data_IF_872591326731
#
_entry.id   IF_872591326731
#
_cell.length_a   1.000
_cell.length_b   1.000
_cell.length_c   1.000
_cell.angle_alpha   90.00
_cell.angle_beta   90.00
_cell.angle_gamma   90.00
#
_symmetry.space_group_name_H-M   'P 1'
#
loop_
_entity.id
_entity.type
_entity.pdbx_description
1 polymer ?
#
# COMPACT_ATOMS: atom_id res chain seq x y z
N UNK A 1 -32.83 -71.70 41.97
CA UNK A 1 -33.13 -72.43 40.60
C UNK A 1 -32.18 -70.63 39.44
N UNK A 2 -31.06 -71.40 38.90
CA UNK A 2 -30.63 -69.99 37.81
C UNK A 2 -30.94 -70.61 36.32
N UNK A 3 -31.59 -70.14 35.46
CA UNK A 3 -30.37 -69.56 34.94
C UNK A 3 -30.12 -68.35 34.03
N UNK A 4 -29.29 -67.68 34.12
CA UNK A 4 -27.95 -67.32 33.64
C UNK A 4 -27.90 -67.70 31.86
N UNK A 5 -28.39 -67.04 30.81
CA UNK A 5 -27.01 -66.96 29.52
C UNK A 5 -27.63 -65.82 28.54
N UNK A 6 -27.26 -64.46 28.21
CA UNK A 6 -26.00 -64.17 27.05
C UNK A 6 -26.46 -64.06 25.82
N UNK A 7 -26.49 -62.60 25.66
CA UNK A 7 -26.43 -62.58 23.84
C UNK A 7 -25.59 -61.73 23.66
N UNK A 8 -24.14 -61.82 22.90
CA UNK A 8 -22.84 -61.03 22.49
C UNK A 8 -23.72 -60.00 21.19
N UNK A 9 -23.08 -58.86 20.71
CA UNK A 9 -23.04 -58.12 19.83
C UNK A 9 -22.65 -56.46 20.30
N UNK A 10 -21.28 -56.29 20.28
CA UNK A 10 -20.63 -55.95 19.08
C UNK A 10 -20.64 -55.12 17.89
N UNK A 11 -19.74 -53.94 17.96
CA UNK A 11 -19.68 -52.55 16.90
C UNK A 11 -20.70 -51.71 16.23
N UNK A 12 -20.89 -50.45 16.67
CA UNK A 12 -19.47 -50.03 16.27
C UNK A 12 -19.62 -48.20 16.62
N UNK A 13 -18.55 -47.88 17.36
CA UNK A 13 -17.59 -46.69 17.40
C UNK A 13 -17.57 -45.70 16.17
N UNK A 14 -18.35 -45.12 15.30
CA UNK A 14 -17.93 -44.18 14.35
C UNK A 14 -17.09 -42.90 14.89
N UNK A 15 -15.47 -43.52 14.11
CA UNK A 15 -14.50 -42.39 13.89
C UNK A 15 -14.92 -41.52 12.95
N UNK A 16 -15.08 -40.07 13.24
CA UNK A 16 -15.08 -38.74 12.61
C UNK A 16 -13.52 -38.56 12.16
N UNK A 17 -13.24 -39.52 10.96
CA UNK A 17 -12.15 -39.23 10.13
C UNK A 17 -12.13 -37.60 9.60
N UNK A 18 -11.38 -36.86 10.44
CA UNK A 18 -11.50 -35.65 10.08
C UNK A 18 -10.33 -35.43 8.66
N UNK A 19 -10.75 -35.71 7.46
CA UNK A 19 -9.84 -35.72 6.49
C UNK A 19 -9.30 -33.92 6.27
N UNK A 20 -8.16 -34.44 6.77
CA UNK A 20 -6.61 -33.04 6.40
C UNK A 20 -6.34 -33.53 5.21
N UNK A 21 -7.13 -32.98 4.21
CA UNK A 21 -6.02 -32.64 3.07
C UNK A 21 -4.86 -31.93 3.67
N UNK A 22 -3.28 -32.48 3.72
CA UNK A 22 -2.58 -31.84 3.86
C UNK A 22 -2.17 -31.23 2.32
N UNK A 23 -2.26 -29.70 2.14
CA UNK A 23 -1.79 -28.80 1.19
C UNK A 23 0.02 -29.32 1.59
N UNK A 24 0.15 -30.23 0.30
CA UNK A 24 1.94 -30.58 0.25
C UNK A 24 2.43 -29.04 -0.19
N UNK A 25 3.55 -28.96 -0.26
CA UNK A 25 4.32 -27.37 -1.11
C UNK A 25 4.18 -27.75 -2.19
N UNK A 26 3.69 -26.44 -2.48
CA UNK A 26 3.29 -26.30 -3.98
C UNK A 26 4.85 -26.21 -4.39
N UNK A 27 4.80 -27.24 -5.47
CA UNK A 27 6.22 -27.04 -6.35
C UNK A 27 6.30 -25.71 -7.16
N UNK A 28 7.51 -25.47 -6.70
CA UNK A 28 8.10 -24.00 -6.76
C UNK A 28 8.13 -23.62 -8.60
N UNK A 29 6.46 -22.74 -8.96
CA UNK A 29 6.57 -22.03 -10.09
C UNK A 29 7.55 -21.15 -10.45
N UNK A 30 8.73 -21.62 -11.49
CA UNK A 30 9.24 -20.99 -12.23
C UNK A 30 8.62 -19.29 -12.20
N UNK A 31 9.19 -18.35 -11.20
CA UNK A 31 9.20 -16.83 -11.19
C UNK A 31 8.43 -16.74 -13.00
N UNK A 32 6.90 -16.29 -13.37
CA UNK A 32 6.81 -15.40 -14.77
C UNK A 32 7.78 -14.36 -14.73
N UNK A 33 8.50 -14.20 -15.41
CA UNK A 33 9.28 -12.86 -15.53
C UNK A 33 8.43 -11.59 -15.90
N UNK A 34 8.26 -10.46 -14.49
CA UNK A 34 7.01 -9.32 -14.57
C UNK A 34 7.15 -8.70 -15.99
N UNK A 35 6.25 -8.59 -16.62
CA UNK A 35 5.76 -7.52 -17.89
C UNK A 35 5.89 -6.34 -17.80
N UNK A 36 6.17 -5.92 -18.99
CA UNK A 36 7.02 -3.96 -18.96
C UNK A 36 7.73 -3.65 -18.27
N UNK A 37 8.33 -4.13 -16.82
CA UNK A 37 9.40 -4.11 -16.15
C UNK A 37 10.73 -3.60 -16.72
N UNK A 38 11.10 -3.97 -18.22
CA UNK A 38 12.37 -2.83 -18.56
C UNK A 38 11.98 -1.59 -19.75
N UNK A 39 10.49 -1.56 -19.69
CA UNK A 39 10.15 -0.42 -20.46
C UNK A 39 9.77 0.36 -18.74
N UNK A 40 9.21 0.09 -17.77
CA UNK A 40 9.28 0.76 -16.77
C UNK A 40 10.41 1.36 -16.38
N UNK A 41 11.34 0.70 -16.19
CA UNK A 41 12.88 0.93 -15.55
C UNK A 41 13.19 2.10 -16.50
N UNK A 42 13.14 1.80 -17.99
CA UNK A 42 13.48 2.97 -18.63
C UNK A 42 12.95 3.91 -18.68
N UNK A 43 11.39 4.39 -18.44
CA UNK A 43 10.75 5.37 -17.95
C UNK A 43 10.97 6.19 -17.14
N UNK A 44 10.88 5.16 -16.17
CA UNK A 44 11.76 5.76 -14.44
C UNK A 44 13.24 6.66 -14.27
N UNK A 45 14.00 6.37 -15.17
CA UNK A 45 15.26 7.04 -15.46
C UNK A 45 14.47 8.19 -16.49
N UNK A 46 14.30 8.00 -17.67
CA UNK A 46 14.31 8.83 -18.82
C UNK A 46 13.82 10.34 -18.23
N UNK A 47 12.38 9.78 -17.72
CA UNK A 47 11.12 10.88 -16.97
C UNK A 47 11.87 11.27 -16.01
N UNK A 48 12.57 10.56 -15.02
CA UNK A 48 12.93 11.18 -13.85
C UNK A 48 13.76 11.79 -13.52
N UNK A 49 14.80 11.76 -14.64
CA UNK A 49 15.27 13.01 -15.16
C UNK A 49 15.13 14.38 -15.59
N UNK A 50 14.53 14.16 -16.47
CA UNK A 50 13.40 15.17 -16.75
C UNK A 50 12.78 15.97 -15.57
N UNK A 51 12.23 15.27 -14.53
CA UNK A 51 11.46 15.81 -13.59
C UNK A 51 12.36 16.75 -12.54
N UNK A 52 13.52 16.06 -12.53
CA UNK A 52 14.58 16.47 -11.50
C UNK A 52 15.43 17.76 -12.00
N UNK A 53 15.83 17.77 -13.28
CA UNK A 53 16.36 19.20 -14.09
C UNK A 53 15.10 20.16 -13.63
N UNK A 54 13.60 20.05 -14.38
CA UNK A 54 12.90 20.73 -13.98
C UNK A 54 12.91 21.36 -12.28
N UNK A 55 13.05 20.36 -11.60
CA UNK A 55 12.91 20.72 -10.15
C UNK A 55 14.22 22.16 -9.64
N UNK A 56 15.09 21.80 -10.85
CA UNK A 56 16.36 23.11 -10.77
C UNK A 56 16.00 23.93 -11.12
N UNK A 57 15.20 24.02 -12.12
CA UNK A 57 14.87 25.69 -12.57
C UNK A 57 14.75 26.84 -11.88
N UNK A 58 14.83 28.29 -11.92
CA UNK A 58 14.17 29.25 -11.53
C UNK A 58 12.56 29.31 -11.50
N UNK A 59 11.77 28.15 -11.29
CA UNK A 59 10.06 28.46 -11.32
C UNK A 59 9.62 29.16 -10.02
N UNK A 60 8.21 29.68 -9.74
CA UNK A 60 7.60 29.69 -9.05
C UNK A 60 7.30 28.26 -7.89
N UNK A 61 7.17 28.57 -6.38
CA UNK A 61 6.83 27.37 -5.62
C UNK A 61 5.65 26.77 -6.18
N UNK A 62 4.60 27.12 -6.47
CA UNK A 62 3.39 26.86 -7.15
C UNK A 62 3.68 25.76 -8.31
N UNK A 63 4.44 26.38 -9.17
CA UNK A 63 4.45 26.17 -10.26
C UNK A 63 5.59 24.22 -9.93
N UNK A 64 6.79 24.02 -8.68
CA UNK A 64 7.38 23.22 -8.75
C UNK A 64 6.71 22.26 -7.96
N UNK A 65 5.58 22.85 -6.71
CA UNK A 65 4.82 21.77 -5.98
C UNK A 65 4.30 21.00 -6.57
N UNK A 66 3.39 21.18 -7.95
CA UNK A 66 2.39 20.77 -7.97
C UNK A 66 3.47 20.01 -9.06
N UNK A 67 4.98 19.95 -9.29
CA UNK A 67 5.85 18.88 -9.65
C UNK A 67 6.15 17.71 -8.65
N UNK A 68 6.18 18.02 -7.82
CA UNK A 68 6.17 16.90 -6.78
C UNK A 68 5.61 16.45 -5.79
N UNK A 69 4.21 16.71 -6.45
CA UNK A 69 2.22 15.80 -6.14
C UNK A 69 2.88 14.31 -6.08
N UNK A 70 1.96 13.69 -5.31
CA UNK A 70 2.25 12.22 -4.94
C UNK A 70 3.75 11.60 -4.71
N UNK A 71 4.29 12.75 -3.78
CA UNK A 71 5.63 12.57 -3.04
C UNK A 71 6.67 12.35 -3.64
N UNK A 72 7.23 13.30 -4.34
CA UNK A 72 8.35 12.94 -5.23
C UNK A 72 9.49 13.28 -4.49
N UNK A 73 9.44 13.42 -3.26
CA UNK A 73 10.93 13.15 -2.17
C UNK A 73 11.16 11.43 -2.06
N UNK A 74 9.97 10.53 -1.79
CA UNK A 74 9.84 9.23 -1.61
C UNK A 74 9.87 8.63 -3.32
N UNK A 75 10.27 9.16 -4.37
CA UNK A 75 9.79 8.47 -5.66
C UNK A 75 11.36 8.57 -5.63
N UNK A 76 12.15 9.55 -5.78
CA UNK A 76 13.44 9.93 -5.86
C UNK A 76 14.41 8.86 -5.02
N UNK A 77 14.28 8.80 -3.95
CA UNK A 77 14.94 7.95 -3.10
C UNK A 77 14.85 6.59 -3.12
N UNK A 78 13.28 5.90 -3.77
CA UNK A 78 13.68 4.66 -4.02
C UNK A 78 14.00 4.65 -5.31
N UNK A 79 14.24 5.68 -6.31
CA UNK A 79 14.80 5.65 -7.65
C UNK A 79 16.64 4.97 -7.33
N UNK A 80 16.77 5.90 -6.44
CA UNK A 80 18.09 6.00 -5.70
C UNK A 80 18.82 4.63 -5.07
N UNK A 81 17.73 3.67 -4.12
CA UNK A 81 17.87 2.62 -4.04
C UNK A 81 17.49 1.68 -4.97
N UNK A 82 16.98 1.33 -6.26
CA UNK A 82 16.80 0.53 -7.14
C UNK A 82 18.02 0.76 -8.04
N UNK A 83 18.03 2.03 -8.46
CA UNK A 83 19.47 1.86 -9.23
C UNK A 83 20.72 1.72 -8.56
N UNK A 84 20.95 2.14 -7.74
CA UNK A 84 22.27 2.45 -6.69
C UNK A 84 23.13 3.71 -7.09
N UNK A 85 22.10 4.31 -7.76
CA UNK A 85 22.83 6.05 -8.02
C UNK A 85 22.21 6.86 -6.81
N UNK A 86 23.45 7.47 -6.51
CA UNK A 86 23.50 8.48 -5.01
C UNK A 86 22.88 9.78 -6.30
N UNK A 87 22.87 10.36 -7.41
CA UNK A 87 22.43 11.12 -8.28
C UNK A 87 20.88 11.29 -7.77
N UNK A 88 20.24 10.46 -7.95
CA UNK A 88 18.71 10.61 -7.29
C UNK A 88 18.48 10.84 -5.66
N UNK A 89 19.51 10.80 -5.03
CA UNK A 89 19.79 11.65 -3.46
C UNK A 89 19.46 12.99 -3.41
N UNK A 90 20.26 13.90 -4.59
CA UNK A 90 20.16 14.85 -4.68
C UNK A 90 18.56 15.06 -5.96
N UNK A 91 18.47 14.63 -6.24
CA UNK A 91 16.49 14.98 -6.98
C UNK A 91 15.84 14.83 -5.92
N UNK A 92 16.03 13.58 -5.04
CA UNK A 92 14.99 13.58 -3.78
C UNK A 92 15.04 14.74 -3.08
N UNK A 93 16.49 15.18 -2.73
CA UNK A 93 16.82 16.47 -1.87
C UNK A 93 16.08 18.25 -2.45
N UNK A 94 16.12 17.88 -4.03
CA UNK A 94 14.96 18.75 -4.64
C UNK A 94 14.15 18.99 -4.36
N UNK A 95 13.25 17.69 -4.37
CA UNK A 95 11.94 17.19 -4.55
C UNK A 95 11.08 17.90 -3.35
N UNK A 96 11.94 17.87 -2.20
CA UNK A 96 12.10 17.62 -0.51
C UNK A 96 11.97 19.55 -0.37
N UNK A 97 13.11 20.21 -0.62
CA UNK A 97 12.76 21.46 -0.89
C UNK A 97 11.78 22.49 -1.25
N UNK A 98 11.42 21.81 -1.93
CA UNK A 98 10.20 22.39 -2.58
C UNK A 98 9.20 22.19 -1.98
N UNK A 99 8.94 20.93 -1.34
CA UNK A 99 7.50 19.97 -0.32
C UNK A 99 7.83 20.67 1.08
N UNK A 100 9.07 20.80 1.42
CA UNK A 100 8.98 20.62 2.93
C UNK A 100 9.58 22.12 3.44
N UNK A 101 10.45 22.45 2.69
CA UNK A 101 11.57 23.90 2.53
C UNK A 101 10.44 25.29 2.47
N UNK A 102 9.22 25.05 0.90
CA UNK A 102 8.92 26.12 0.67
C UNK A 102 7.14 26.05 0.82
N UNK A 103 6.81 25.12 1.40
CA UNK A 103 5.25 24.82 1.56
C UNK A 103 4.83 24.18 2.73
N UNK A 104 5.75 22.82 3.21
CA UNK A 104 5.29 22.13 4.58
C UNK A 104 5.39 23.48 5.95
N UNK A 105 6.84 23.19 5.93
CA UNK A 105 7.76 24.26 7.27
C UNK A 105 6.46 25.47 7.04
N UNK A 106 6.44 26.17 6.14
CA UNK A 106 6.43 27.48 6.03
C UNK A 106 4.75 27.40 6.81
N UNK A 107 3.89 26.53 6.23
CA UNK A 107 2.72 26.57 6.75
C UNK A 107 2.29 25.78 8.15
N UNK A 108 3.49 25.36 9.03
CA UNK A 108 3.41 24.68 10.03
C UNK A 108 2.81 23.47 9.85
N UNK A 109 2.68 22.69 8.43
CA UNK A 109 1.87 21.46 8.10
C UNK A 109 0.58 21.25 8.15
N UNK A 110 -0.25 22.47 8.40
CA UNK A 110 -1.56 23.05 7.76
C UNK A 110 -1.47 23.17 6.44
N UNK A 111 -1.60 22.06 5.63
CA UNK A 111 -1.38 21.48 4.42
C UNK A 111 -3.29 20.87 3.90
N UNK A 112 -3.75 21.06 3.00
CA UNK A 112 -5.10 20.09 2.45
C UNK A 112 -4.78 19.04 2.89
N UNK A 113 -5.86 17.89 3.06
CA UNK A 113 -5.53 16.08 3.15
C UNK A 113 -4.91 15.63 1.95
N UNK A 114 -5.12 16.10 0.63
CA UNK A 114 -4.46 15.57 -0.34
C UNK A 114 -3.30 15.76 -0.80
N UNK A 115 -2.65 16.51 -0.10
CA UNK A 115 -1.16 16.78 -0.13
C UNK A 115 -0.25 16.59 1.64
N UNK A 116 -0.71 15.76 2.06
CA UNK A 116 -0.69 15.09 3.19
C UNK A 116 0.36 14.35 2.82
N UNK A 117 1.54 14.41 2.49
CA UNK A 117 3.42 13.35 2.08
C UNK A 117 3.93 13.17 3.14
N UNK A 118 3.78 12.20 3.95
CA UNK A 118 5.21 12.12 4.61
C UNK A 118 6.20 11.57 3.99
N UNK A 119 5.95 10.28 3.19
CA UNK A 119 6.62 9.13 3.38
C UNK A 119 8.27 9.45 2.97
N UNK A 120 8.38 10.18 1.86
CA UNK A 120 9.25 10.97 1.56
C UNK A 120 10.15 11.52 2.19
N UNK A 121 9.45 12.40 3.49
CA UNK A 121 10.33 13.47 4.66
C UNK A 121 10.85 12.03 5.57
N UNK A 122 9.84 11.04 5.92
CA UNK A 122 10.36 10.09 7.05
C UNK A 122 11.57 8.91 6.38
N UNK A 123 11.83 9.44 4.79
CA UNK A 123 12.81 8.70 4.39
C UNK A 123 14.29 9.02 4.69
N UNK A 124 13.90 10.47 4.36
CA UNK A 124 15.29 11.64 4.59
C UNK A 124 15.34 10.94 5.62
N UNK A 125 14.83 11.67 6.61
CA UNK A 125 15.52 12.12 8.59
C UNK A 125 16.16 10.39 8.82
N UNK A 126 15.52 9.11 8.65
CA UNK A 126 16.02 7.71 8.80
C UNK A 126 17.20 7.54 8.05
N UNK A 127 17.73 8.60 6.71
CA UNK A 127 18.80 8.26 6.19
C UNK A 127 20.17 9.45 6.55
N UNK A 128 19.49 10.50 6.50
CA UNK A 128 20.75 11.56 7.21
C UNK A 128 20.06 12.16 8.90
N UNK A 129 19.58 11.79 9.32
CA UNK A 129 18.99 12.21 10.73
C UNK A 129 18.55 13.57 10.57
N UNK A 130 18.27 14.49 9.73
CA UNK A 130 18.13 15.76 9.37
C UNK A 130 16.62 16.10 10.50
N UNK A 131 16.77 16.44 11.50
CA UNK A 131 15.71 17.08 12.76
C UNK A 131 14.73 17.74 11.74
N UNK A 132 14.94 19.02 10.47
CA UNK A 132 13.63 19.69 9.64
C UNK A 132 13.03 18.57 9.13
N UNK A 133 13.22 17.08 8.05
CA UNK A 133 12.53 15.91 7.98
C UNK A 133 11.71 15.92 9.01
N UNK A 134 12.03 15.19 10.29
CA UNK A 134 11.42 14.87 11.37
C UNK A 134 10.27 15.67 11.78
N UNK A 135 10.77 16.95 11.90
CA UNK A 135 9.73 17.98 11.99
C UNK A 135 8.57 18.05 11.19
N UNK A 136 9.28 18.03 10.09
CA UNK A 136 8.15 18.52 8.71
C UNK A 136 7.34 16.97 8.72
N UNK A 137 7.41 16.04 9.26
CA UNK A 137 6.45 14.44 9.20
C UNK A 137 5.71 14.87 10.65
N UNK A 138 5.93 15.44 11.62
CA UNK A 138 5.11 15.46 12.97
C UNK A 138 4.19 16.72 13.06
N UNK A 139 4.30 17.47 12.12
CA UNK A 139 3.69 18.94 11.26
C UNK A 139 2.18 18.22 10.57
N UNK A 140 3.01 17.52 10.13
CA UNK A 140 1.78 17.12 9.11
C UNK A 140 0.70 16.02 9.60
N UNK A 141 1.64 15.08 10.25
CA UNK A 141 0.69 14.53 11.27
C UNK A 141 -0.40 14.85 12.28
N UNK A 142 0.03 15.79 12.80
CA UNK A 142 -0.81 17.01 13.46
C UNK A 142 -1.69 17.73 13.21
N UNK A 143 -1.08 18.81 11.72
CA UNK A 143 -2.00 19.56 11.20
C UNK A 143 -2.08 19.62 9.84
N UNK A 144 -2.30 18.94 9.01
CA UNK A 144 -2.92 18.73 7.68
C UNK A 144 -4.33 18.31 8.00
N UNK A 145 -4.88 18.93 7.23
CA UNK A 145 -6.45 18.75 7.33
C UNK A 145 -7.17 17.01 6.88
N UNK A 146 -8.07 16.86 8.27
CA UNK A 146 -8.53 15.43 8.60
C UNK A 146 -7.26 14.58 9.06
N UNK A 147 -6.21 15.32 9.66
CA UNK A 147 -5.35 14.70 10.70
C UNK A 147 -4.74 15.29 11.25
N UNK A 148 -5.81 16.16 12.04
CA UNK A 148 -5.88 16.82 13.07
C UNK A 148 -6.84 16.12 14.56
N UNK A 149 -6.34 16.36 15.38
CA UNK A 149 -7.26 15.36 16.43
C UNK A 149 -8.51 15.64 16.54
N UNK A 150 -9.05 17.06 16.68
CA UNK A 150 -9.98 17.75 16.68
C UNK A 150 -10.83 17.69 15.57
N UNK A 151 -10.46 17.02 14.57
CA UNK A 151 -11.07 16.52 13.07
C UNK A 151 -12.74 16.26 13.26
N UNK A 152 -14.10 16.81 13.32
CA UNK A 152 -15.29 15.95 13.70
C UNK A 152 -14.92 14.69 12.87
N UNK A 153 -15.51 13.26 13.65
CA UNK A 153 -15.35 11.78 12.98
C UNK A 153 -16.12 11.82 11.66
N UNK A 154 -17.37 12.57 11.81
CA UNK A 154 -18.21 12.40 10.96
C UNK A 154 -17.44 13.11 9.63
N UNK A 155 -16.76 13.64 9.62
CA UNK A 155 -15.80 14.73 8.49
C UNK A 155 -15.04 13.15 7.55
N UNK A 156 -15.11 12.32 7.86
CA UNK A 156 -13.82 10.91 7.83
C UNK A 156 -14.52 9.54 7.48
N UNK A 157 -15.89 10.06 7.61
CA UNK A 157 -16.87 8.50 7.57
C UNK A 157 -17.18 8.22 6.01
N UNK A 158 -17.77 9.32 5.32
CA UNK A 158 -18.04 9.02 4.04
C UNK A 158 -16.62 8.46 2.80
N UNK A 159 -16.92 7.49 2.31
CA UNK A 159 -15.85 7.09 1.44
C UNK A 159 -15.45 8.36 0.15
N UNK A 160 -16.14 9.61 0.48
CA UNK A 160 -15.50 10.40 -0.46
C UNK A 160 -14.71 11.05 -0.04
N UNK A 161 -13.95 10.76 1.28
CA UNK A 161 -13.09 11.44 2.11
C UNK A 161 -12.19 10.39 2.16
N UNK A 162 -12.05 9.13 1.58
CA UNK A 162 -11.36 8.10 1.91
C UNK A 162 -9.77 8.33 1.80
N UNK A 163 -9.09 8.91 0.46
CA UNK A 163 -7.75 9.02 0.13
C UNK A 163 -6.90 10.31 0.74
N UNK A 164 -7.82 11.54 1.95
CA UNK A 164 -7.35 12.04 2.95
C UNK A 164 -7.44 11.08 4.20
N UNK A 165 -8.09 10.37 4.46
CA UNK A 165 -8.25 9.63 5.65
C UNK A 165 -6.81 8.63 5.44
N UNK A 166 -6.43 7.74 4.11
CA UNK A 166 -5.32 7.05 3.73
C UNK A 166 -4.47 7.48 4.17
N UNK A 167 -4.12 8.84 3.78
CA UNK A 167 -3.08 9.58 4.08
C UNK A 167 -2.55 10.28 5.21
N UNK A 168 -3.97 10.60 6.02
CA UNK A 168 -3.40 10.83 7.58
C UNK A 168 -3.08 9.44 8.36
N UNK A 169 -3.85 8.26 7.78
CA UNK A 169 -2.99 7.31 8.45
C UNK A 169 -1.33 6.56 8.43
N UNK A 170 -0.92 7.10 6.83
CA UNK A 170 0.17 7.09 6.75
C UNK A 170 1.23 7.98 7.49
N UNK A 171 0.59 9.09 7.34
CA UNK A 171 1.28 10.34 8.40
C UNK A 171 1.51 9.72 9.54
N UNK A 172 0.51 9.27 9.83
CA UNK A 172 0.80 8.52 11.82
C UNK A 172 1.45 7.68 11.55
N UNK A 173 1.72 6.93 10.40
CA UNK A 173 2.25 5.44 10.60
C UNK A 173 4.18 5.95 10.76
N UNK A 174 3.75 6.82 9.61
CA UNK A 174 5.37 7.71 9.33
C UNK A 174 6.19 8.57 10.64
N UNK A 175 4.92 9.08 11.35
CA UNK A 175 5.48 9.68 12.50
C UNK A 175 5.83 8.87 13.76
N UNK A 176 5.16 8.09 13.39
CA UNK A 176 5.81 6.80 14.64
C UNK A 176 7.03 6.51 14.04
N UNK A 177 7.42 6.09 12.62
CA UNK A 177 8.65 5.48 12.38
C UNK A 177 9.94 6.13 12.54
N UNK A 178 9.69 7.82 12.76
CA UNK A 178 10.77 8.52 13.07
C UNK A 178 10.69 8.89 14.49
N UNK A 179 10.16 8.22 15.03
CA UNK A 179 10.00 8.35 16.65
C UNK A 179 8.99 8.89 17.45
N UNK A 180 7.58 9.60 16.57
CA UNK A 180 6.47 9.94 17.55
C UNK A 180 5.75 9.06 18.08
N UNK A 181 5.54 9.18 18.88
CA UNK A 181 4.14 8.55 19.94
C UNK A 181 2.88 8.01 18.78
N UNK A 182 2.33 6.72 18.97
CA UNK A 182 1.32 6.43 18.28
C UNK A 182 -0.18 8.11 18.66
N UNK A 183 -0.53 8.04 17.55
CA UNK A 183 -1.94 8.90 17.37
C UNK A 183 -2.73 8.32 17.89
N UNK A 184 -3.91 8.97 19.06
CA UNK A 184 -4.60 8.15 19.61
C UNK A 184 -5.96 7.87 18.37
N UNK A 185 -5.98 9.06 16.96
CA UNK A 185 -6.84 8.80 16.42
C UNK A 185 -6.45 7.75 15.39
N UNK A 186 -5.87 7.50 15.26
CA UNK A 186 -4.87 6.01 14.08
C UNK A 186 -6.25 5.05 14.12
N UNK A 187 -6.70 4.58 15.16
CA UNK A 187 -7.24 3.17 15.42
C UNK A 187 -8.83 3.83 14.61
N UNK A 188 -9.44 4.80 14.89
CA UNK A 188 -10.57 5.23 14.41
C UNK A 188 -10.37 5.57 12.92
N UNK A 189 -9.44 6.08 12.14
CA UNK A 189 -9.45 6.50 11.21
C UNK A 189 -9.26 5.39 10.38
N UNK A 190 -8.78 4.06 10.95
CA UNK A 190 -8.35 2.54 10.39
C UNK A 190 -10.08 1.78 9.97
N UNK A 191 -10.61 1.93 10.93
CA UNK A 191 -11.98 1.61 11.25
C UNK A 191 -12.57 2.10 10.05
N UNK A 192 -12.35 3.78 9.72
CA UNK A 192 -12.99 4.20 8.84
C UNK A 192 -12.63 4.14 7.49
N UNK A 193 -11.29 3.39 6.78
CA UNK A 193 -10.68 3.21 5.81
C UNK A 193 -11.68 1.74 5.64
N UNK A 194 -11.41 0.83 6.84
CA UNK A 194 -12.19 -0.29 6.38
C UNK A 194 -13.69 0.17 5.93
N UNK A 195 -14.37 0.84 6.88
CA UNK A 195 -15.97 1.30 6.59
C UNK A 195 -15.84 1.88 5.11
N UNK A 196 -14.87 2.58 4.22
CA UNK A 196 -14.85 2.76 3.39
C UNK A 196 -14.87 2.24 2.24
N UNK A 197 -13.79 0.48 2.13
CA UNK A 197 -14.15 -0.29 1.83
C UNK A 197 -15.57 -0.87 1.72
N UNK A 198 -16.28 -1.32 2.94
CA UNK A 198 -17.23 -1.52 2.99
C UNK A 198 -18.63 -0.76 2.21
N UNK A 199 -18.23 0.47 2.66
CA UNK A 199 -19.18 1.26 1.78
C UNK A 199 -19.46 1.19 0.32
N UNK A 200 -18.00 1.13 -0.36
CA UNK A 200 -17.71 1.09 -1.73
C UNK A 200 -18.49 -0.97 -2.23
N UNK A 201 -18.35 -1.87 -1.31
CA UNK A 201 -17.38 -3.19 -1.91
C UNK A 201 -18.75 -4.04 -1.43
N UNK A 202 -18.91 -3.28 0.17
CA UNK A 202 -19.35 -4.77 0.88
C UNK A 202 -21.40 -3.89 0.89
N UNK A 203 -21.66 -3.30 1.67
CA UNK A 203 -23.04 -2.38 1.99
C UNK A 203 -23.46 -1.95 0.60
N UNK A 204 -22.45 -0.82 -0.43
CA UNK A 204 -22.56 -0.92 -1.54
C UNK A 204 -23.89 0.55 -1.44
N UNK A 205 -23.03 1.52 -0.50
CA UNK A 205 -23.68 2.37 0.11
C UNK A 205 -23.20 3.93 -0.81
N UNK A 206 -21.81 3.93 -0.94
CA UNK A 206 -20.94 5.13 -1.86
C UNK A 206 -22.21 5.29 -3.42
N UNK A 207 -22.04 6.75 -3.40
CA UNK A 207 -22.65 7.32 -4.49
C UNK A 207 -21.44 6.61 -5.66
N UNK A 208 -20.35 7.42 -5.26
CA UNK A 208 -19.50 7.15 -6.67
C UNK A 208 -18.09 6.05 -6.05
N UNK A 209 -17.41 5.23 -6.94
CA UNK A 209 -16.55 4.58 -6.50
C UNK A 209 -15.39 5.03 -7.52
N UNK A 210 -14.09 5.16 -7.01
CA UNK A 210 -13.12 5.87 -7.67
C UNK A 210 -12.04 4.87 -7.22
N UNK A 211 -11.58 3.57 -8.26
CA UNK A 211 -10.78 2.90 -8.42
C UNK A 211 -9.30 2.74 -7.84
N UNK A 212 -8.77 3.89 -8.18
CA UNK A 212 -7.20 4.70 -7.75
C UNK A 212 -7.19 4.79 -5.74
N UNK A 213 -8.58 5.55 -5.74
CA UNK A 213 -9.04 5.63 -4.21
C UNK A 213 -9.44 4.54 -3.25
N UNK A 214 -9.37 3.24 -3.75
CA UNK A 214 -9.69 2.07 -2.98
C UNK A 214 -7.95 1.41 -2.93
N UNK A 215 -7.18 1.76 -3.75
CA UNK A 215 -5.51 1.43 -3.84
C UNK A 215 -4.90 2.53 -3.11
N UNK A 216 -5.40 3.43 -2.85
CA UNK A 216 -4.57 4.31 -1.57
C UNK A 216 -5.03 3.91 -0.83
N UNK A 217 -6.23 3.66 -0.06
CA UNK A 217 -6.85 3.11 1.23
C UNK A 217 -6.29 1.60 1.53
N UNK A 218 -5.98 0.47 0.33
CA UNK A 218 -5.17 -0.34 0.59
C UNK A 218 -3.43 -0.29 0.86
N UNK A 219 -3.23 0.69 0.43
CA UNK A 219 -1.71 0.90 0.79
C UNK A 219 -1.57 1.40 1.98
N UNK A 220 -2.38 2.31 2.90
CA UNK A 220 -2.98 2.73 4.35
C UNK A 220 -3.33 1.34 4.75
N UNK A 221 -3.68 0.88 4.83
CA UNK A 221 -4.42 -0.73 5.67
C UNK A 221 -3.49 -1.39 5.48
N UNK A 222 -2.77 -1.93 4.09
CA UNK A 222 -1.02 -2.64 4.20
C UNK A 222 -0.35 -2.10 5.19
N UNK A 223 -0.36 -0.97 4.88
CA UNK A 223 0.98 -0.67 6.30
C UNK A 223 0.61 -0.61 7.76
N UNK A 224 -0.77 -0.40 8.28
CA UNK A 224 -0.91 -0.82 9.40
C UNK A 224 -1.01 -1.96 9.59
N UNK A 225 -1.26 -3.02 8.82
CA UNK A 225 -1.33 -4.67 8.79
C UNK A 225 0.11 -5.23 9.18
N UNK A 226 1.23 -4.62 8.31
CA UNK A 226 2.61 -4.82 8.55
C UNK A 226 2.82 -4.48 9.98
N UNK A 227 2.49 -3.70 10.75
CA UNK A 227 2.78 -3.32 12.28
C UNK A 227 1.86 -4.22 13.19
N UNK A 228 0.66 -4.45 12.72
CA UNK A 228 -0.27 -4.75 13.71
C UNK A 228 -0.42 -6.28 13.34
N UNK A 229 -0.54 -6.37 12.27
CA UNK A 229 -1.45 -8.03 11.82
C UNK A 229 -2.76 -7.75 11.96
N UNK A 230 -3.43 -6.82 12.46
CA UNK A 230 -4.94 -6.80 11.77
C UNK A 230 -5.69 -7.21 10.74
N UNK A 231 -6.37 -9.08 11.49
CA UNK A 231 -7.21 -9.84 10.71
C UNK A 231 -7.78 -9.61 9.86
N UNK A 232 -8.78 -8.25 10.06
CA UNK A 232 -9.81 -7.33 9.08
C UNK A 232 -9.26 -7.25 7.64
N UNK A 233 -7.67 -6.92 7.96
CA UNK A 233 -7.34 -6.47 6.44
C UNK A 233 -7.51 -7.04 5.53
N UNK A 234 -6.58 -8.33 5.29
CA UNK A 234 -6.58 -9.23 4.61
C UNK A 234 -8.10 -9.14 3.84
N UNK A 235 -9.21 -9.74 4.28
CA UNK A 235 -10.40 -9.88 4.03
C UNK A 235 -11.23 -9.11 2.99
N UNK A 236 -11.31 -7.89 3.71
CA UNK A 236 -11.05 -6.13 3.31
C UNK A 236 -10.80 -6.00 2.16
N UNK A 237 -9.52 -6.20 1.66
CA UNK A 237 -8.96 -6.14 0.67
C UNK A 237 -8.93 -7.04 -0.36
N UNK A 238 -9.02 -8.02 -0.30
CA UNK A 238 -9.72 -9.09 -0.75
C UNK A 238 -10.89 -9.00 -1.95
N UNK A 239 -11.41 -8.49 -0.96
CA UNK A 239 -13.42 -8.19 -1.31
C UNK A 239 -13.35 -6.79 -2.50
N UNK A 240 -12.48 -5.69 -2.06
CA UNK A 240 -11.86 -4.59 -3.04
C UNK A 240 -11.47 -5.18 -4.17
N UNK A 241 -10.12 -5.69 -4.44
CA UNK A 241 -9.58 -5.83 -5.36
C UNK A 241 -10.39 -7.31 -6.46
N UNK A 242 -11.32 -8.13 -5.88
CA UNK A 242 -12.22 -8.78 -6.51
C UNK A 242 -13.43 -8.02 -7.12
N UNK A 243 -13.60 -7.79 -6.40
CA UNK A 243 -15.41 -6.22 -7.47
C UNK A 243 -14.03 -5.39 -8.42
N UNK A 244 -13.03 -4.31 -7.87
CA UNK A 244 -12.62 -3.87 -8.76
C UNK A 244 -12.13 -4.55 -10.14
N UNK A 245 -11.69 -5.60 -10.02
CA UNK A 245 -11.18 -6.50 -11.35
C UNK A 245 -12.67 -6.95 -12.22
N UNK A 246 -13.53 -7.45 -11.35
CA UNK A 246 -14.73 -7.72 -12.07
C UNK A 246 -15.61 -6.47 -12.35
N UNK A 247 -15.31 -5.18 -12.11
CA UNK A 247 -16.32 -4.40 -12.37
C UNK A 247 -15.87 -2.82 -13.14
N UNK A 248 -14.98 -2.81 -12.67
CA UNK A 248 -13.89 -1.45 -12.87
C UNK A 248 -12.43 -1.64 -13.88
N UNK A 249 -12.36 -2.84 -14.22
CA UNK A 249 -11.04 -3.13 -15.16
C UNK A 249 -11.54 -3.25 -16.98
N UNK A 250 -11.24 -2.34 -17.37
CA UNK A 250 -11.80 -2.02 -18.91
C UNK A 250 -10.84 -3.07 -19.82
N UNK A 251 -10.94 -4.07 -20.06
CA UNK A 251 -10.12 -5.27 -20.84
C UNK A 251 -9.26 -4.35 -22.09
N UNK A 252 -9.72 -3.80 -22.69
CA UNK A 252 -9.73 -2.95 -23.94
C UNK A 252 -8.45 -1.90 -23.99
N UNK A 253 -8.67 -1.66 -22.81
CA UNK A 253 -7.72 -0.04 -22.55
C UNK A 253 -6.38 -0.38 -21.47
N UNK A 254 -6.58 -2.07 -21.22
CA UNK A 254 -5.81 -2.38 -20.06
C UNK A 254 -5.30 -1.42 -19.06
N UNK A 255 -7.10 -0.73 -18.21
CA UNK A 255 -6.73 -0.15 -16.90
C UNK A 255 -8.23 0.12 -16.62
N UNK A 256 -8.15 0.80 -14.91
CA UNK A 256 -9.53 0.59 -14.71
C UNK A 256 -10.08 2.20 -15.11
N UNK A 257 -10.91 2.04 -15.79
CA UNK A 257 -12.15 3.80 -15.18
C UNK A 257 -11.62 4.66 -13.99
N UNK A 258 -11.65 6.00 -14.61
CA UNK A 258 -11.62 6.69 -13.63
C UNK A 258 -12.31 6.56 -12.02
N UNK A 259 -13.78 6.79 -12.67
CA UNK A 259 -14.68 6.59 -11.45
C UNK A 259 -16.26 6.50 -12.44
N UNK A 260 -16.74 5.61 -10.79
CA UNK A 260 -18.25 5.69 -11.28
C UNK A 260 -19.34 6.21 -12.27
N UNK A 261 -19.18 7.83 -12.07
CA UNK A 261 -20.60 8.36 -13.25
C UNK A 261 -20.00 7.73 -14.81
N UNK A 262 -18.35 7.55 -15.33
CA UNK A 262 -18.24 7.26 -16.70
C UNK A 262 -17.15 5.76 -16.54
N UNK A 263 -18.04 4.67 -16.88
CA UNK A 263 -17.72 3.07 -17.35
C UNK A 263 -16.33 3.16 -18.21
N UNK A 264 -16.64 4.28 -19.26
CA UNK A 264 -15.53 4.20 -20.37
C UNK A 264 -14.42 4.84 -20.46
N UNK A 265 -14.43 6.06 -18.81
CA UNK A 265 -13.29 6.70 -19.03
C UNK A 265 -11.79 5.90 -18.69
N UNK A 266 -11.16 5.43 -19.28
CA UNK A 266 -10.05 4.65 -18.68
C UNK A 266 -8.56 5.58 -18.58
N UNK A 267 -8.39 5.16 -17.32
CA UNK A 267 -7.52 5.90 -16.51
C UNK A 267 -5.91 5.04 -16.02
N UNK A 268 -5.23 4.93 -17.06
CA UNK A 268 -3.74 3.92 -16.87
C UNK A 268 -2.78 4.73 -15.97
N UNK A 269 -2.74 5.83 -16.16
CA UNK A 269 -1.84 6.67 -15.21
C UNK A 269 -2.11 6.43 -13.90
N UNK A 270 -3.53 6.12 -13.23
CA UNK A 270 -3.72 5.67 -11.61
C UNK A 270 -3.36 4.24 -11.52
N UNK A 271 -3.44 3.18 -12.80
CA UNK A 271 -3.16 1.79 -12.15
C UNK A 271 -2.10 1.19 -11.19
N UNK A 272 -1.11 2.43 -11.27
CA UNK A 272 -0.07 1.54 -10.54
C UNK A 272 -0.03 2.39 -9.06
N UNK A 273 -1.10 3.13 -8.28
CA UNK A 273 -1.53 3.08 -7.56
C UNK A 273 -2.37 1.66 -7.28
N UNK A 274 -2.87 0.88 -7.67
CA UNK A 274 -3.83 -0.32 -7.51
C UNK A 274 -2.64 -1.84 -7.45
N UNK A 275 -1.82 -1.61 -8.14
CA UNK A 275 -1.09 -2.80 -8.93
C UNK A 275 -0.23 -3.45 -7.30
N UNK A 276 0.07 -3.06 -6.62
CA UNK A 276 0.91 -3.34 -5.77
C UNK A 276 0.49 -3.98 -4.20
N UNK A 277 -1.50 -3.38 -4.28
CA UNK A 277 -2.15 -4.05 -3.27
C UNK A 277 -2.37 -5.76 -3.60
N UNK A 278 -2.53 -6.06 -5.38
CA UNK A 278 -2.65 -7.42 -5.58
C UNK A 278 -1.73 -8.08 -5.59
N UNK A 279 -0.35 -7.91 -5.53
CA UNK A 279 1.00 -8.20 -5.45
C UNK A 279 1.37 -8.88 -3.81
N UNK A 280 1.07 -7.71 -2.70
CA UNK A 280 0.65 -7.87 -2.04
C UNK A 280 -0.08 -9.14 -0.78
N UNK A 281 -1.47 -9.25 -2.04
CA UNK A 281 -2.53 -10.60 -1.79
C UNK A 281 -2.00 -11.68 -2.55
N UNK A 282 -1.26 -11.84 -3.68
CA UNK A 282 -0.61 -12.67 -4.04
C UNK A 282 0.63 -13.43 -2.68
N UNK A 283 1.43 -12.48 -1.93
CA UNK A 283 2.42 -12.80 -1.14
C UNK A 283 1.15 -13.14 0.50
N UNK A 284 -0.05 -13.15 0.65
CA UNK A 284 -0.55 -13.27 1.65
C UNK A 284 -1.50 -14.84 1.29
N UNK A 285 -1.39 -15.48 0.18
CA UNK A 285 -2.38 -16.55 -0.31
C UNK A 285 -1.83 -17.54 -1.28
N UNK A 286 -0.47 -16.99 -1.58
CA UNK A 286 -0.31 -17.92 -2.75
C UNK A 286 -1.03 -18.16 -4.01
N UNK A 287 -2.22 -17.07 -4.03
CA UNK A 287 -2.81 -17.65 -5.36
C UNK A 287 -2.70 -16.79 -6.63
N UNK A 288 -2.11 -17.34 -8.01
CA UNK A 288 -1.84 -16.87 -8.69
C UNK A 288 -2.41 -15.62 -9.41
N UNK A 289 -4.03 -16.12 -9.51
CA UNK A 289 -4.79 -15.02 -10.11
C UNK A 289 -4.34 -13.52 -9.38
N UNK A 290 -4.11 -13.52 -8.34
CA UNK A 290 -3.64 -12.00 -7.76
C UNK A 290 -2.15 -11.54 -8.77
N UNK A 291 -1.17 -12.41 -8.39
CA UNK A 291 0.11 -11.96 -9.58
C UNK A 291 -0.69 -11.66 -10.98
N UNK A 292 -1.30 -12.91 -11.53
CA UNK A 292 -1.49 -12.56 -12.68
C UNK A 292 -2.47 -11.69 -13.22
N UNK A 293 -3.59 -11.07 -12.24
CA UNK A 293 -4.17 -9.78 -12.53
C UNK A 293 -3.10 -8.55 -11.97
N UNK A 294 -2.55 -8.61 -11.05
CA UNK A 294 -1.50 -7.47 -10.83
C UNK A 294 -0.23 -7.17 -12.16
N UNK A 295 -0.36 -8.25 -12.42
CA UNK A 295 0.76 -8.17 -13.78
C UNK A 295 0.19 -7.73 -14.77
N UNK A 296 -0.69 -7.81 -15.40
CA UNK A 296 -1.87 -6.82 -16.31
C UNK A 296 -1.82 -5.39 -15.97
N UNK A 297 -2.27 -5.55 -14.73
CA UNK A 297 -2.49 -4.09 -13.98
C UNK A 297 -1.26 -2.95 -14.16
N UNK A 298 0.19 -3.69 -13.93
CA UNK A 298 1.29 -3.17 -14.06
C UNK A 298 1.73 -2.65 -15.38
N UNK A 299 1.74 -3.95 -16.06
CA UNK A 299 1.84 -3.43 -17.84
C UNK A 299 1.00 -2.29 -18.38
N UNK A 300 0.11 -2.46 -17.62
CA UNK A 300 -1.30 -1.42 -18.58
C UNK A 300 -0.70 0.28 -18.01
N UNK A 301 -0.39 0.08 -16.96
CA UNK A 301 -0.08 1.11 -15.89
C UNK A 301 1.62 1.89 -16.95
N UNK A 302 2.07 0.76 -17.32
CA UNK A 302 3.54 1.28 -17.58
C UNK A 302 3.84 1.47 -19.50
N UNK A 303 2.66 0.67 -20.23
CA UNK A 303 2.40 0.76 -21.42
C UNK A 303 1.96 2.16 -21.26
N UNK A 304 0.15 2.39 -20.79
CA UNK A 304 -0.12 3.62 -21.49
C UNK A 304 -0.62 4.75 -20.50
N UNK A 305 0.28 4.90 -19.65
CA UNK A 305 0.72 6.04 -18.41
C UNK A 305 1.03 7.42 -19.69
N UNK A 306 0.19 8.17 -19.30
CA UNK A 306 1.14 9.86 -20.08
C UNK A 306 2.02 9.99 -18.17
N UNK A 307 2.98 10.48 -18.67
CA UNK A 307 4.14 10.87 -17.63
C UNK A 307 4.39 11.95 -17.84
N UNK A 308 4.04 13.28 -18.41
CA UNK A 308 4.61 14.14 -18.96
C UNK A 308 4.73 15.37 -17.99
N UNK A 309 4.30 15.47 -16.73
CA UNK A 309 4.63 15.87 -15.56
C UNK A 309 5.35 15.10 -14.71
N UNK A 310 5.49 15.81 -13.31
CA UNK A 310 6.51 15.22 -12.07
C UNK A 310 4.95 15.07 -11.23
N UNK A 311 4.11 14.76 -11.69
CA UNK A 311 2.68 14.94 -10.77
C UNK A 311 1.87 13.60 -11.30
N UNK A 312 1.75 13.27 -12.44
CA UNK A 312 2.13 12.06 -13.10
C UNK A 312 3.22 11.06 -13.00
N UNK A 313 4.09 11.41 -12.93
CA UNK A 313 5.47 10.71 -12.80
C UNK A 313 5.36 10.05 -11.40
N UNK A 314 5.40 11.07 -10.57
CA UNK A 314 5.56 10.69 -8.68
C UNK A 314 4.09 9.76 -8.92
N UNK A 315 3.00 9.94 -9.15
CA UNK A 315 1.55 9.13 -8.97
C UNK A 315 2.15 7.30 -9.56
N UNK A 316 2.88 7.19 -10.54
CA UNK A 316 2.85 6.34 -11.16
C UNK A 316 3.42 5.25 -10.36
N UNK A 317 5.27 6.32 -10.11
CA UNK A 317 6.18 5.82 -9.78
C UNK A 317 6.11 5.09 -7.93
N UNK A 318 5.07 6.37 -7.13
CA UNK A 318 5.22 6.06 -5.71
C UNK A 318 5.47 4.89 -4.98
N UNK A 319 4.21 4.01 -5.45
CA UNK A 319 4.31 2.73 -4.69
C UNK A 319 4.66 1.58 -5.37
N UNK A 320 4.99 2.05 -6.86
CA UNK A 320 5.22 0.60 -7.99
C UNK A 320 6.58 0.07 -7.43
N UNK A 321 7.44 0.39 -7.04
CA UNK A 321 8.47 -0.16 -6.31
C UNK A 321 7.94 -1.08 -5.29
N UNK A 322 7.56 -1.14 -4.90
CA UNK A 322 6.70 -2.03 -3.64
C UNK A 322 6.21 -3.81 -4.72
N UNK A 323 5.48 -3.16 -5.82
CA UNK A 323 4.87 -4.21 -6.80
C UNK A 323 6.42 -4.87 -7.23
N UNK A 324 6.93 -4.41 -7.56
CA UNK A 324 8.50 -4.68 -8.13
C UNK A 324 9.06 -5.40 -7.40
N UNK A 325 9.77 -5.53 -5.86
CA UNK A 325 9.82 -6.00 -4.93
C UNK A 325 9.35 -7.54 -4.97
N UNK A 326 8.06 -6.73 -4.38
CA UNK A 326 7.19 -7.89 -4.10
C UNK A 326 7.34 -9.05 -5.01
N UNK A 327 7.17 -9.00 -6.60
CA UNK A 327 7.06 -9.70 -7.61
C UNK A 327 8.34 -10.66 -7.96
N UNK A 328 9.29 -9.64 -7.64
CA UNK A 328 10.64 -10.44 -7.51
C UNK A 328 11.31 -11.36 -6.47
N UNK A 329 10.42 -11.28 -5.11
CA UNK A 329 10.65 -12.31 -4.28
C UNK A 329 10.39 -13.29 -4.18
N UNK A 330 10.17 -14.34 -4.39
CA UNK A 330 9.65 -15.69 -4.44
C UNK A 330 9.03 -15.54 -3.12
N UNK A 331 7.68 -16.18 -3.05
CA UNK A 331 6.99 -16.41 -1.60
C UNK A 331 7.93 -17.46 -0.54
N UNK A 332 8.68 -16.49 -0.06
CA UNK A 332 9.76 -17.20 1.34
C UNK A 332 9.14 -16.54 2.26
N UNK A 333 8.46 -15.67 2.76
CA UNK A 333 8.40 -14.79 3.75
C UNK A 333 6.83 -15.82 4.82
N UNK A 334 6.82 -17.20 4.43
CA UNK A 334 6.34 -18.26 5.01
C UNK A 334 7.36 -19.10 5.55
N UNK A 335 8.37 -18.85 6.25
CA UNK A 335 9.30 -19.79 7.79
C UNK A 335 10.00 -18.88 8.48
N UNK A 336 9.95 -17.91 8.59
CA UNK A 336 11.17 -17.57 9.92
C UNK A 336 10.32 -16.94 10.94
N UNK A 337 9.45 -17.70 11.48
CA UNK A 337 8.09 -17.77 12.65
C UNK A 337 8.34 -19.25 13.30
N UNK A 338 9.07 -20.15 13.33
CA UNK A 338 9.40 -21.24 13.95
C UNK A 338 11.10 -21.00 14.44
N UNK A 339 10.95 -20.03 14.90
CA UNK A 339 12.83 -20.57 15.93
C UNK A 339 12.66 -19.71 17.33
N UNK A 340 11.29 -19.61 18.26
CA UNK A 340 11.53 -18.71 19.45
C UNK A 340 10.28 -20.12 20.34
N UNK A 341 10.58 -21.28 19.73
CA UNK A 341 10.07 -22.41 21.21
C UNK A 341 11.16 -23.79 21.04
N UNK A 342 12.63 -22.96 21.50
CA UNK A 342 13.05 -24.80 22.07
C UNK A 342 14.15 -23.51 22.91
N UNK A 343 13.94 -22.86 24.32
CA UNK A 343 14.59 -22.46 24.81
C UNK A 343 13.74 -22.29 26.13
N UNK A 344 13.38 -23.69 27.22
CA UNK A 344 13.04 -23.89 28.63
C UNK A 344 12.85 -24.88 28.47
N UNK A 345 13.43 -25.84 29.04
CA UNK A 345 12.92 -26.74 30.18
C UNK A 345 14.41 -27.13 30.93
N UNK A 346 14.18 -26.65 32.26
CA UNK A 346 15.09 -26.84 33.01
C UNK A 346 15.20 -28.35 33.50
N UNK A 347 16.08 -29.04 34.12
CA UNK A 347 16.32 -29.64 35.69
C UNK A 347 15.58 -30.12 36.22
N UNK A 348 15.73 -31.55 36.27
CA UNK A 348 15.41 -32.11 37.78
C UNK A 348 15.96 -33.82 37.76
N UNK A 349 16.89 -33.74 38.98
CA UNK A 349 17.33 -34.86 39.54
C UNK A 349 17.69 -36.45 38.71
N UNK A 350 18.71 -36.45 38.98
CA UNK A 350 19.65 -37.50 40.07
C UNK A 350 21.11 -37.02 40.38
#
# INVERSE_FOLDING_TARGET
MRPRRSVNSAWILSVMLASWLAFGPAAGAESDPLPAVKQWESRMVSVGRTVCDLLGRPESTDQLLAQVYYDGTRVFFQMADYTNDASWVACAQRAEAVYRDRYVLPTQGAVPGHWNFTRGLAMDYLRSGDPASRRAVMLLAENAAFARDGTPPAWTMPAEDSREVAYAILSYLDAESVGAPRRARLAMLVEQALGHLDQWFGARTAPVITPFMAGLTAEALIKYYEQTRDPRIPPAIKLALNWLWAHAWISEKEAFWYDSRDTSAASPDLNLLIAPAYAWLYHQTGDSLYRDTGDRIFAGGVKYAWLGDGKHFNQNYRWSFDYVKWRRTTGSMQLHTRAAAVIGDGRDSD
#
